data_IF_873449120677
#
_entry.id   IF_873449120677
#
_cell.length_a   1.000
_cell.length_b   1.000
_cell.length_c   1.000
_cell.angle_alpha   90.00
_cell.angle_beta   90.00
_cell.angle_gamma   90.00
#
_symmetry.space_group_name_H-M   'P 1'
#
loop_
_entity.id
_entity.type
_entity.pdbx_description
1 polymer ?
#
# COMPACT_ATOMS: atom_id res chain seq x y z
N UNK A 1 -62.82 31.07 -11.58
CA UNK A 1 -62.34 29.68 -11.83
C UNK A 1 -61.68 29.22 -12.75
N UNK A 2 -61.32 29.42 -13.58
CA UNK A 2 -60.17 28.48 -14.45
C UNK A 2 -59.05 29.17 -14.34
N UNK A 3 -58.89 30.71 -14.10
CA UNK A 3 -57.11 30.58 -13.66
C UNK A 3 -56.45 30.43 -11.99
N UNK A 4 -57.30 30.19 -11.47
CA UNK A 4 -57.43 29.62 -10.16
C UNK A 4 -56.78 28.50 -10.25
N UNK A 5 -57.83 27.55 -11.18
CA UNK A 5 -56.78 25.86 -11.23
C UNK A 5 -55.90 25.96 -11.92
N UNK A 6 -55.19 26.76 -12.72
CA UNK A 6 -54.35 26.73 -13.80
C UNK A 6 -52.96 27.23 -12.77
N UNK A 7 -53.31 28.03 -11.72
CA UNK A 7 -52.07 28.46 -10.91
C UNK A 7 -51.94 27.06 -9.68
N UNK A 8 -52.66 26.58 -9.51
CA UNK A 8 -52.30 25.41 -8.59
C UNK A 8 -51.66 24.14 -9.14
N UNK A 9 -51.97 23.92 -10.77
CA UNK A 9 -51.35 23.35 -11.11
C UNK A 9 -49.84 23.05 -11.92
N UNK A 10 -49.81 24.78 -12.18
CA UNK A 10 -48.13 25.34 -12.32
C UNK A 10 -47.31 25.16 -11.08
N UNK A 11 -47.93 25.43 -9.53
CA UNK A 11 -46.91 25.28 -8.77
C UNK A 11 -46.84 23.94 -8.10
N UNK A 12 -47.51 22.62 -8.54
CA UNK A 12 -47.51 21.73 -8.08
C UNK A 12 -46.71 21.65 -9.17
N UNK A 13 -46.49 21.61 -10.24
CA UNK A 13 -45.00 21.54 -11.24
C UNK A 13 -44.10 21.84 -11.31
N UNK A 14 -43.95 22.85 -10.35
CA UNK A 14 -42.37 23.58 -9.95
C UNK A 14 -42.08 22.99 -9.03
N UNK A 15 -43.04 22.47 -7.82
CA UNK A 15 -42.61 21.67 -6.75
C UNK A 15 -41.95 20.64 -6.79
N UNK A 16 -42.65 19.55 -8.59
CA UNK A 16 -41.86 18.07 -9.11
C UNK A 16 -40.94 18.19 -9.21
N UNK A 17 -40.18 19.17 -10.00
CA UNK A 17 -39.59 19.95 -10.80
C UNK A 17 -38.15 19.96 -9.78
N UNK A 18 -38.13 21.15 -8.65
CA UNK A 18 -37.58 21.80 -7.47
C UNK A 18 -37.17 20.37 -7.16
N UNK A 19 -38.22 19.19 -6.55
CA UNK A 19 -37.84 17.63 -5.97
C UNK A 19 -37.17 16.99 -6.78
N UNK A 20 -36.80 16.79 -7.91
CA UNK A 20 -36.55 16.06 -8.73
C UNK A 20 -34.66 16.38 -8.72
N UNK A 21 -34.71 18.22 -8.85
CA UNK A 21 -33.58 18.39 -8.87
C UNK A 21 -32.93 18.49 -7.78
N UNK A 22 -33.57 18.03 -6.63
CA UNK A 22 -32.89 18.13 -5.02
C UNK A 22 -32.78 16.63 -5.22
N UNK A 23 -33.60 15.75 -5.73
CA UNK A 23 -32.70 14.50 -5.63
C UNK A 23 -31.93 14.61 -7.10
N UNK A 24 -31.47 14.60 -7.68
CA UNK A 24 -30.40 14.14 -8.31
C UNK A 24 -29.12 14.60 -8.03
N UNK A 25 -29.57 16.15 -7.22
CA UNK A 25 -28.69 17.00 -6.64
C UNK A 25 -27.74 15.78 -5.59
N UNK A 26 -28.43 15.76 -4.52
CA UNK A 26 -28.40 14.80 -3.53
C UNK A 26 -27.70 13.33 -4.19
N UNK A 27 -28.01 12.75 -5.11
CA UNK A 27 -27.65 11.78 -5.59
C UNK A 27 -26.19 11.55 -6.48
N UNK A 28 -25.74 12.56 -6.80
CA UNK A 28 -24.53 13.19 -8.03
C UNK A 28 -23.55 13.75 -6.19
N UNK A 29 -23.73 13.95 -5.39
CA UNK A 29 -23.69 14.31 -4.02
C UNK A 29 -22.73 13.22 -2.87
N UNK A 30 -24.12 12.76 -2.79
CA UNK A 30 -23.56 10.95 -2.53
C UNK A 30 -22.53 10.50 -3.37
N UNK A 31 -22.44 9.88 -4.60
CA UNK A 31 -21.43 9.99 -5.22
C UNK A 31 -20.32 9.90 -5.74
N UNK A 32 -19.88 11.32 -4.94
CA UNK A 32 -18.85 12.20 -4.83
C UNK A 32 -17.86 11.33 -3.42
N UNK A 33 -19.01 11.47 -2.37
CA UNK A 33 -18.71 11.39 -1.37
C UNK A 33 -18.19 10.07 -0.86
N UNK A 34 -19.23 8.78 -1.76
CA UNK A 34 -18.31 7.45 -1.48
C UNK A 34 -17.04 7.37 -2.65
N UNK A 35 -17.11 7.85 -3.52
CA UNK A 35 -15.19 7.99 -4.60
C UNK A 35 -14.14 8.36 -3.65
N UNK A 36 -14.96 9.44 -2.72
CA UNK A 36 -13.45 9.89 -1.70
C UNK A 36 -13.20 9.01 -0.47
N UNK A 37 -14.12 8.49 -0.05
CA UNK A 37 -13.81 7.15 1.09
C UNK A 37 -13.05 6.04 0.29
N UNK A 38 -13.73 5.61 -0.77
CA UNK A 38 -12.59 4.61 -1.34
C UNK A 38 -11.48 4.94 -1.55
N UNK A 39 -11.32 6.24 -1.87
CA UNK A 39 -9.62 6.47 -2.08
C UNK A 39 -8.91 7.07 -1.32
N UNK A 40 -9.63 7.45 -0.04
CA UNK A 40 -9.13 7.21 1.15
C UNK A 40 -8.64 5.90 2.00
N UNK A 41 -9.86 4.86 1.88
CA UNK A 41 -8.98 4.05 2.45
C UNK A 41 -7.87 3.63 1.62
N UNK A 42 -7.90 3.61 0.32
CA UNK A 42 -6.81 2.91 -0.76
C UNK A 42 -5.41 3.24 -0.13
N UNK A 43 -5.51 5.04 -0.41
CA UNK A 43 -4.36 5.72 0.50
C UNK A 43 -3.77 5.13 2.35
N UNK A 44 -5.05 5.25 2.85
CA UNK A 44 -4.51 4.43 4.46
C UNK A 44 -3.89 3.34 4.12
N UNK A 45 -4.35 2.28 3.27
CA UNK A 45 -3.57 1.03 3.31
C UNK A 45 -2.81 0.86 2.33
N UNK A 46 -2.27 1.56 1.68
CA UNK A 46 -0.77 1.91 0.79
C UNK A 46 0.34 2.52 2.28
N UNK A 47 -0.37 3.36 2.81
CA UNK A 47 0.39 4.10 3.88
C UNK A 47 0.72 3.11 4.89
N UNK A 48 -0.05 2.71 5.14
CA UNK A 48 0.27 1.18 6.12
C UNK A 48 1.29 0.26 5.68
N UNK A 49 1.08 -0.35 4.57
CA UNK A 49 2.57 -1.24 3.43
C UNK A 49 3.73 -0.97 3.72
N UNK A 50 3.53 0.64 2.82
CA UNK A 50 5.08 1.20 3.04
C UNK A 50 5.73 1.81 4.23
N UNK A 51 4.83 1.73 5.67
CA UNK A 51 5.21 1.84 6.83
C UNK A 51 6.17 0.55 6.98
N UNK A 52 5.27 -0.44 7.06
CA UNK A 52 5.49 -1.90 7.31
C UNK A 52 6.76 -2.23 6.05
N UNK A 53 6.64 -1.81 4.71
CA UNK A 53 8.07 -2.40 4.44
C UNK A 53 9.12 -1.22 4.75
N UNK A 54 9.11 -0.52 5.12
CA UNK A 54 10.37 0.23 5.37
C UNK A 54 10.68 -0.02 6.79
N UNK A 55 10.11 -0.53 7.73
CA UNK A 55 10.38 -1.07 8.91
C UNK A 55 10.96 -1.98 8.50
N UNK A 56 10.61 -3.05 7.80
CA UNK A 56 11.52 -4.83 7.24
C UNK A 56 12.67 -4.02 6.42
N UNK A 57 12.97 -3.44 5.77
CA UNK A 57 14.15 -2.75 4.87
C UNK A 57 14.81 -2.24 5.80
N UNK A 58 14.73 -2.01 7.54
CA UNK A 58 15.63 -1.01 8.28
C UNK A 58 16.19 -2.33 9.01
N UNK A 59 14.73 -3.29 9.45
CA UNK A 59 15.46 -4.41 10.14
C UNK A 59 16.58 -5.23 9.45
N UNK A 60 16.84 -5.38 8.13
CA UNK A 60 16.91 -6.21 7.66
C UNK A 60 18.43 -5.26 7.23
N UNK A 61 18.56 -4.22 7.01
CA UNK A 61 19.92 -3.42 7.08
C UNK A 61 20.42 -3.43 8.15
N UNK A 62 20.33 -3.21 9.34
CA UNK A 62 20.91 -3.01 10.64
C UNK A 62 21.37 -4.54 10.83
N UNK A 63 20.84 -5.61 10.67
CA UNK A 63 20.93 -6.92 11.07
C UNK A 63 22.43 -7.65 10.02
N UNK A 64 22.44 -7.03 8.62
CA UNK A 64 23.43 -6.48 7.29
C UNK A 64 24.85 -6.17 8.61
N UNK A 65 24.76 -4.85 8.63
CA UNK A 65 25.49 -3.89 9.12
C UNK A 65 26.36 -4.41 10.77
N UNK A 66 25.10 -5.13 11.28
CA UNK A 66 25.46 -5.71 12.41
C UNK A 66 26.34 -7.23 12.19
N UNK A 67 26.25 -7.80 11.26
CA UNK A 67 26.30 -9.31 11.03
C UNK A 67 27.80 -8.48 9.91
N UNK A 68 28.23 -7.66 9.96
CA UNK A 68 29.37 -7.19 9.02
C UNK A 68 29.45 -7.68 8.15
N UNK A 69 28.25 -7.65 6.91
CA UNK A 69 27.88 -7.64 5.92
C UNK A 69 28.08 -9.18 5.52
N UNK A 70 27.56 -10.11 6.43
CA UNK A 70 27.37 -11.34 6.15
C UNK A 70 25.95 -11.91 6.03
N UNK A 71 25.43 -12.36 4.72
CA UNK A 71 24.27 -12.53 4.37
C UNK A 71 23.97 -13.91 5.32
N UNK A 72 25.39 -14.98 5.39
CA UNK A 72 24.33 -16.43 6.78
C UNK A 72 24.05 -15.83 7.66
N UNK A 73 25.43 -14.60 8.33
CA UNK A 73 24.66 -14.52 9.75
C UNK A 73 23.36 -13.80 9.97
N UNK A 74 23.18 -12.70 8.84
CA UNK A 74 21.62 -12.23 8.37
C UNK A 74 20.67 -12.76 8.42
N UNK A 75 20.99 -14.03 7.94
CA UNK A 75 19.68 -14.80 7.44
C UNK A 75 19.59 -15.92 8.80
N UNK A 76 20.22 -16.19 9.49
CA UNK A 76 20.05 -16.44 10.71
C UNK A 76 19.17 -15.88 11.33
N UNK A 77 19.53 -14.75 11.71
CA UNK A 77 18.76 -13.79 12.61
C UNK A 77 17.22 -13.22 12.51
N UNK A 78 17.44 -12.71 10.63
CA UNK A 78 16.01 -12.54 10.21
C UNK A 78 15.22 -13.72 9.58
N UNK A 79 15.48 -15.22 9.63
CA UNK A 79 14.47 -15.91 8.63
C UNK A 79 14.58 -16.31 7.63
N UNK A 80 15.65 -15.60 6.79
CA UNK A 80 15.71 -15.69 5.58
C UNK A 80 16.42 -16.83 4.61
N UNK A 81 16.20 -17.02 3.27
CA UNK A 81 16.96 -17.84 2.48
C UNK A 81 17.63 -16.98 1.88
N UNK A 82 18.89 -17.56 1.78
CA UNK A 82 20.21 -16.86 0.82
C UNK A 82 20.13 -18.13 0.24
N UNK A 83 20.31 -17.53 -1.04
CA UNK A 83 20.66 -18.01 -2.77
C UNK A 83 21.56 -17.05 -3.20
N UNK A 84 22.70 -17.43 -3.67
CA UNK A 84 23.39 -16.80 -4.78
C UNK A 84 24.20 -15.03 -4.46
N UNK A 85 23.74 -15.36 -3.13
CA UNK A 85 24.77 -13.56 -2.78
C UNK A 85 23.55 -12.92 -2.54
N UNK A 86 22.19 -13.45 -1.99
CA UNK A 86 20.63 -12.09 -1.85
C UNK A 86 20.32 -13.44 -0.94
N UNK A 87 19.65 -12.69 0.55
CA UNK A 87 19.27 -12.81 1.12
C UNK A 87 17.70 -12.67 0.99
N UNK A 88 16.75 -13.50 0.61
CA UNK A 88 15.01 -13.22 0.94
C UNK A 88 14.17 -13.87 1.65
N UNK A 89 13.27 -12.69 2.47
CA UNK A 89 12.51 -13.44 3.29
C UNK A 89 11.23 -12.50 2.83
N UNK A 90 9.93 -13.64 3.23
CA UNK A 90 8.67 -13.73 3.21
C UNK A 90 7.95 -12.92 3.60
N UNK A 91 6.86 -12.24 3.45
CA UNK A 91 6.12 -12.09 4.65
C UNK A 91 4.25 -12.68 4.30
N UNK A 92 3.79 -12.73 5.45
CA UNK A 92 2.36 -13.11 5.25
C UNK A 92 1.35 -11.25 4.37
N UNK A 93 0.19 -11.25 4.49
CA UNK A 93 -0.40 -10.03 4.67
C UNK A 93 -0.70 -9.19 5.61
N UNK A 94 -0.24 -9.86 6.70
CA UNK A 94 -0.09 -9.46 7.88
C UNK A 94 1.43 -9.22 8.32
N UNK A 95 2.23 -8.98 7.39
CA UNK A 95 3.50 -8.65 7.59
C UNK A 95 4.56 -9.46 8.57
N UNK A 96 3.59 -10.32 9.01
CA UNK A 96 4.62 -11.85 9.70
C UNK A 96 5.43 -12.28 8.59
N UNK A 97 6.41 -12.69 8.77
CA UNK A 97 7.69 -13.61 8.12
C UNK A 97 7.06 -15.07 8.32
N UNK A 98 6.97 -15.59 6.73
CA UNK A 98 6.36 -16.74 6.71
C UNK A 98 6.52 -17.78 5.45
N UNK A 99 6.25 -18.71 5.05
CA UNK A 99 7.06 -19.50 4.17
C UNK A 99 6.31 -18.74 2.83
N UNK A 100 7.01 -19.33 1.30
CA UNK A 100 7.05 -18.76 0.06
C UNK A 100 5.45 -18.93 -0.02
N UNK A 101 5.01 -20.27 0.02
CA UNK A 101 3.63 -20.14 -0.15
C UNK A 101 2.37 -19.33 0.58
N UNK A 102 2.70 -19.13 1.58
CA UNK A 102 1.85 -18.18 1.78
C UNK A 102 1.85 -16.39 1.60
N UNK A 103 3.37 -16.06 1.10
CA UNK A 103 3.64 -14.76 1.19
C UNK A 103 2.92 -13.88 0.33
N UNK A 104 2.74 -12.33 0.61
CA UNK A 104 2.20 -11.35 0.14
C UNK A 104 3.53 -10.24 -0.30
N UNK A 105 4.06 -10.33 0.03
CA UNK A 105 5.32 -9.47 0.39
C UNK A 105 6.90 -10.48 0.30
N UNK A 106 7.53 -9.78 -0.46
CA UNK A 106 9.01 -10.46 -0.35
C UNK A 106 10.20 -9.32 -0.61
N UNK A 107 10.73 -9.49 0.42
CA UNK A 107 11.85 -8.45 0.80
C UNK A 107 12.96 -9.48 0.51
N UNK A 108 14.13 -8.59 -0.46
CA UNK A 108 15.11 -9.12 -1.20
C UNK A 108 16.46 -8.54 -0.89
N UNK A 109 17.88 -8.48 0.13
CA UNK A 109 18.66 -8.06 0.09
C UNK A 109 20.09 -8.14 -0.50
N UNK A 110 20.16 -7.79 -1.51
CA UNK A 110 21.43 -8.14 -2.54
C UNK A 110 22.93 -7.77 -1.66
N UNK A 111 23.88 -8.38 -1.80
CA UNK A 111 25.01 -8.12 -1.52
C UNK A 111 26.20 -7.50 -2.92
N UNK A 112 26.36 -6.64 -2.44
CA UNK A 112 27.65 -6.27 -3.56
C UNK A 112 28.64 -6.42 -3.06
N UNK A 113 29.86 -5.99 -4.24
CA UNK A 113 31.31 -6.35 -4.12
C UNK A 113 31.95 -5.06 -3.39
N UNK A 114 33.03 -5.01 -2.67
CA UNK A 114 33.78 -3.95 -2.60
C UNK A 114 34.13 -3.79 -1.03
N UNK A 115 34.80 -2.71 -0.72
CA UNK A 115 34.83 -2.19 0.70
C UNK A 115 34.54 -0.43 0.77
N UNK A 116 33.87 0.26 1.35
CA UNK A 116 32.97 -0.47 2.34
C UNK A 116 31.74 -1.59 1.33
N UNK A 117 31.23 -2.46 2.00
CA UNK A 117 30.19 -3.80 1.38
C UNK A 117 29.41 -2.86 1.09
N UNK A 118 28.39 -2.68 0.04
CA UNK A 118 27.49 -2.20 -0.40
C UNK A 118 26.26 -3.58 -0.41
N UNK A 119 25.23 -2.79 -0.34
CA UNK A 119 23.87 -4.27 -0.29
C UNK A 119 22.44 -2.98 -0.59
N UNK A 120 22.26 -3.63 -1.46
CA UNK A 120 20.16 -3.15 -1.64
C UNK A 120 19.37 -3.89 -1.49
N UNK A 121 18.21 -2.88 -0.53
CA UNK A 121 17.14 -3.73 -0.49
C UNK A 121 16.08 -3.45 -0.75
N UNK A 122 15.43 -4.47 -1.13
CA UNK A 122 14.24 -4.03 -2.47
C UNK A 122 13.16 -4.95 -1.25
N UNK A 123 12.16 -4.28 -0.86
CA UNK A 123 10.83 -4.81 -0.47
C UNK A 123 9.48 -4.73 -1.98
N UNK A 124 8.63 -5.92 -1.87
CA UNK A 124 7.84 -5.63 -3.28
C UNK A 124 6.87 -6.65 -3.01
N UNK A 125 5.61 -6.50 -3.38
CA UNK A 125 4.45 -7.23 -3.20
C UNK A 125 4.44 -7.69 -4.14
N UNK A 126 3.34 -9.52 -4.05
CA UNK A 126 3.94 -10.48 -5.13
C UNK A 126 2.96 -10.05 -6.07
N UNK A 127 1.87 -9.44 -5.28
CA UNK A 127 0.84 -9.93 -6.38
C UNK A 127 0.76 -9.00 -8.01
N UNK A 128 1.58 -7.56 -7.91
CA UNK A 128 1.62 -7.34 -9.19
C UNK A 128 2.88 -7.02 -9.37
N UNK A 129 3.94 -7.73 -8.43
CA UNK A 129 5.39 -6.95 -8.56
C UNK A 129 5.84 -5.74 -8.18
N UNK A 130 4.98 -4.86 -7.61
CA UNK A 130 5.15 -3.28 -7.42
C UNK A 130 6.42 -3.50 -6.54
N UNK A 131 7.15 -2.31 -6.62
CA UNK A 131 8.26 -2.38 -5.66
C UNK A 131 7.72 -1.38 -4.63
N UNK A 132 7.55 -1.21 -3.58
CA UNK A 132 7.07 -0.67 -2.01
C UNK A 132 8.17 0.05 -1.73
N UNK A 133 9.16 -0.51 -1.65
CA UNK A 133 10.43 0.61 -0.87
C UNK A 133 11.83 -0.29 -1.11
N UNK A 134 12.66 0.54 -1.57
CA UNK A 134 14.32 0.57 -1.60
C UNK A 134 15.16 0.90 -0.82
N UNK A 135 15.96 0.02 -0.12
CA UNK A 135 17.53 1.11 0.60
C UNK A 135 18.37 0.31 0.09
N UNK A 136 19.15 1.27 -0.09
CA UNK A 136 21.27 1.13 -0.25
C UNK A 136 21.74 1.44 1.39
N UNK A 137 22.32 0.34 1.37
CA UNK A 137 23.40 0.51 2.67
C UNK A 137 24.84 0.00 2.30
N UNK A 138 25.81 0.72 2.59
CA UNK A 138 27.27 -0.02 3.21
C UNK A 138 27.36 -0.02 4.69
N UNK A 139 28.68 -1.16 4.61
CA UNK A 139 29.31 -1.68 6.04
C UNK A 139 30.69 -1.53 5.87
N UNK A 140 31.14 -1.22 7.20
CA UNK A 140 33.07 -1.12 6.66
C UNK A 140 32.94 -2.63 6.53
#
# INVERSE_FOLDING_TARGET
MAKRMIRGRLASSLFLIELIIAIGFFAVASAVCLQLFVRARLVSIQSVDLSRATLAAQSAAEAFCGCGGSLEKASALLGGQEDDGALTIWYGPDWNPCGRENAAYRLTLTRGEGRPIPAEILVSRLEDGSSLFSLGVKTP
#
